data_IF_932263974770
#
_entry.id   IF_932263974770
#
_cell.length_a   1.000
_cell.length_b   1.000
_cell.length_c   1.000
_cell.angle_alpha   90.00
_cell.angle_beta   90.00
_cell.angle_gamma   90.00
#
_symmetry.space_group_name_H-M   'P 1'
#
loop_
_entity.id
_entity.type
_entity.pdbx_description
1 polymer ?
#
# COMPACT_ATOMS: atom_id res chain seq x y z
N UNK A 1 3.25 19.31 -8.43
CA UNK A 1 2.79 17.87 -8.63
C UNK A 1 1.75 17.02 -8.17
N UNK A 2 1.36 15.94 -8.55
CA UNK A 2 -0.27 15.79 -7.96
C UNK A 2 0.05 15.40 -6.27
N UNK A 3 0.98 15.57 -5.69
CA UNK A 3 1.39 15.32 -4.34
C UNK A 3 0.17 16.10 -3.40
N UNK A 4 -0.18 17.59 -3.82
CA UNK A 4 -1.12 18.25 -3.10
C UNK A 4 -2.65 17.51 -2.76
N UNK A 5 -2.62 16.64 -3.37
CA UNK A 5 -4.26 15.90 -3.15
C UNK A 5 -3.70 14.62 -2.00
N UNK A 6 -2.36 14.19 -2.07
CA UNK A 6 -2.40 12.92 -1.02
C UNK A 6 -3.00 13.30 0.64
N UNK A 7 -2.92 14.51 1.37
CA UNK A 7 -3.61 14.41 1.85
C UNK A 7 -5.31 14.49 2.35
N UNK A 8 -5.71 14.47 1.33
CA UNK A 8 -7.38 14.43 1.46
C UNK A 8 -7.65 12.80 1.10
N UNK A 9 -6.49 11.64 0.95
CA UNK A 9 -6.96 10.98 1.42
C UNK A 9 -7.43 10.04 2.60
N UNK A 10 -8.89 9.47 2.97
CA UNK A 10 -9.18 9.37 4.46
C UNK A 10 -9.12 7.71 4.29
N UNK A 11 -9.15 7.18 3.54
CA UNK A 11 -9.63 5.68 3.58
C UNK A 11 -7.88 4.75 3.56
N UNK A 12 -8.18 3.70 4.28
CA UNK A 12 -7.11 2.65 4.35
C UNK A 12 -5.90 2.87 3.60
N UNK A 13 -4.70 2.98 3.50
CA UNK A 13 -3.62 2.96 1.80
C UNK A 13 -3.22 1.68 2.34
N UNK A 14 -2.36 0.40 1.09
CA UNK A 14 -1.68 0.15 1.22
C UNK A 14 -0.74 0.44 -0.01
N UNK A 15 0.56 0.86 -0.12
CA UNK A 15 1.40 1.19 -1.64
C UNK A 15 2.38 -0.19 -1.83
N UNK A 16 2.34 -0.58 -2.74
CA UNK A 16 2.81 -1.68 -3.17
C UNK A 16 4.13 -1.57 -4.30
N UNK A 17 5.58 -1.61 -4.09
CA UNK A 17 6.43 -1.60 -5.37
C UNK A 17 7.25 -2.25 -5.26
N UNK A 18 7.55 -2.52 -6.95
CA UNK A 18 9.23 -3.18 -7.31
C UNK A 18 10.26 -2.39 -6.90
N UNK A 19 11.30 -2.95 -5.93
CA UNK A 19 12.81 -2.41 -5.78
C UNK A 19 13.31 -1.77 -7.45
N UNK A 20 12.87 -2.38 -8.30
CA UNK A 20 13.85 -2.67 -9.89
C UNK A 20 13.08 -1.97 -10.55
N UNK A 21 11.42 -1.34 -10.28
CA UNK A 21 10.53 -0.66 -11.04
C UNK A 21 11.38 0.76 -11.85
N UNK A 22 11.17 0.32 -13.46
CA UNK A 22 11.85 0.89 -14.45
C UNK A 22 11.28 2.31 -14.51
N UNK A 23 9.98 2.41 -13.71
CA UNK A 23 8.72 3.57 -14.33
C UNK A 23 8.53 4.68 -12.59
N UNK A 24 8.64 3.56 -11.43
CA UNK A 24 8.69 4.38 -10.15
C UNK A 24 9.59 4.09 -9.57
N UNK A 25 10.02 4.85 -8.26
CA UNK A 25 11.55 5.14 -7.44
C UNK A 25 10.23 4.70 -5.94
N UNK A 26 11.50 3.87 -5.35
CA UNK A 26 11.05 4.33 -3.22
C UNK A 26 10.80 5.53 -2.75
N UNK A 27 11.25 6.44 -3.31
CA UNK A 27 11.30 7.98 -2.97
C UNK A 27 9.10 8.24 -3.33
N UNK A 28 8.52 8.04 -4.13
CA UNK A 28 7.17 7.97 -4.70
C UNK A 28 6.37 7.59 -3.55
N UNK A 29 6.58 5.92 -3.11
CA UNK A 29 5.63 5.02 -2.18
C UNK A 29 5.89 6.10 -0.96
N UNK A 30 7.52 6.24 -0.53
CA UNK A 30 7.60 7.18 0.76
C UNK A 30 6.81 8.47 1.02
N UNK A 31 6.39 8.98 -0.18
CA UNK A 31 6.05 10.64 0.06
C UNK A 31 4.30 9.90 0.21
N UNK A 32 3.92 8.94 -0.14
CA UNK A 32 2.43 8.50 0.19
C UNK A 32 2.59 8.05 1.83
N UNK A 33 3.46 7.33 2.16
CA UNK A 33 3.48 7.05 3.94
C UNK A 33 3.37 7.94 4.73
N UNK A 34 4.32 9.66 4.53
CA UNK A 34 4.69 10.46 4.80
C UNK A 34 3.24 11.60 4.73
N UNK A 35 2.58 11.36 3.70
CA UNK A 35 1.43 12.27 3.65
C UNK A 35 -0.31 11.98 4.06
N UNK A 36 -0.17 10.91 4.07
CA UNK A 36 -1.19 9.99 4.56
C UNK A 36 -1.19 9.13 5.20
N UNK A 37 -1.84 9.35 6.80
CA UNK A 37 -1.59 8.69 7.99
C UNK A 37 -1.91 7.16 8.14
N UNK A 38 -1.41 6.33 8.49
CA UNK A 38 -1.67 5.36 8.82
C UNK A 38 -1.34 4.21 7.36
N UNK A 39 -0.94 4.31 6.24
CA UNK A 39 -0.40 3.99 5.06
C UNK A 39 0.79 2.96 4.88
N UNK A 40 0.28 1.97 4.33
CA UNK A 40 1.63 0.67 4.66
C UNK A 40 2.26 0.69 3.16
N UNK A 41 3.44 0.59 3.46
CA UNK A 41 4.52 0.47 2.25
C UNK A 41 4.48 -0.98 2.22
N UNK A 42 4.64 -1.36 1.49
CA UNK A 42 5.23 -3.50 0.97
C UNK A 42 6.19 -2.79 -0.31
N UNK A 43 7.86 -3.24 -0.31
CA UNK A 43 8.61 -2.94 -0.41
C UNK A 43 9.11 -4.49 -1.55
N UNK A 44 9.17 -4.75 -2.46
CA UNK A 44 9.52 -5.96 -3.04
C UNK A 44 11.01 -6.17 -3.76
N UNK A 45 11.67 -6.28 -3.10
CA UNK A 45 13.14 -7.28 -3.16
C UNK A 45 13.01 -7.82 -4.62
N UNK A 46 13.92 -7.63 -6.20
CA UNK A 46 14.01 -8.28 -7.34
C UNK A 46 12.82 -8.35 -8.26
N UNK A 47 12.14 -7.19 -8.01
CA UNK A 47 10.67 -6.82 -8.63
C UNK A 47 10.64 -5.40 -9.61
N UNK A 48 10.36 -6.06 -10.70
CA UNK A 48 9.95 -4.72 -11.90
C UNK A 48 8.64 -3.91 -11.35
N UNK A 49 8.39 -3.22 -12.43
CA UNK A 49 6.63 -2.49 -12.62
C UNK A 49 5.57 -3.11 -11.77
N UNK A 50 5.76 -4.93 -12.46
CA UNK A 50 4.27 -5.17 -11.97
C UNK A 50 4.27 -6.52 -10.54
N UNK A 51 4.68 -6.05 -9.65
CA UNK A 51 4.91 -6.88 -8.64
C UNK A 51 3.51 -7.79 -8.32
N UNK A 52 2.27 -7.67 -9.15
CA UNK A 52 1.23 -8.62 -9.53
C UNK A 52 1.28 -9.93 -9.82
N UNK A 53 2.40 -9.58 -11.22
CA UNK A 53 2.93 -10.41 -11.49
C UNK A 53 4.26 -11.04 -11.76
N UNK A 54 5.42 -10.22 -11.24
CA UNK A 54 6.58 -10.39 -10.74
C UNK A 54 6.36 -11.00 -9.14
N UNK A 55 5.67 -11.03 -8.44
CA UNK A 55 5.44 -11.28 -7.23
C UNK A 55 4.04 -11.62 -6.81
N UNK A 56 3.79 -12.32 -7.31
CA UNK A 56 2.01 -12.99 -6.98
C UNK A 56 1.41 -12.59 -6.11
N UNK A 57 2.53 -13.90 -5.08
CA UNK A 57 1.88 -14.82 -4.18
C UNK A 57 2.22 -13.29 -2.94
N UNK A 58 3.61 -13.21 -2.93
CA UNK A 58 3.48 -11.87 -2.02
C UNK A 58 2.80 -10.84 -1.84
N UNK A 59 2.28 -10.37 -3.19
CA UNK A 59 1.51 -9.51 -3.64
C UNK A 59 -0.08 -9.44 -3.29
N UNK A 60 -0.06 -10.58 -3.30
CA UNK A 60 -1.79 -11.46 -3.00
C UNK A 60 -1.89 -11.30 -1.53
N UNK A 61 -0.92 -12.20 -1.03
CA UNK A 61 -0.49 -12.32 0.54
C UNK A 61 -0.67 -11.10 1.37
N UNK A 62 0.06 -9.78 0.98
CA UNK A 62 0.08 -8.70 1.33
C UNK A 62 -1.43 -7.75 0.99
N UNK A 63 -2.10 -7.83 0.33
CA UNK A 63 -3.85 -7.78 -0.25
C UNK A 63 -4.64 -8.36 0.61
N UNK A 64 -4.19 -9.72 1.17
CA UNK A 64 -5.47 -10.47 1.71
C UNK A 64 -5.05 -9.57 3.17
N UNK A 65 -4.03 -9.99 3.91
CA UNK A 65 -3.93 -8.99 5.06
C UNK A 65 -4.50 -7.92 5.51
N UNK A 66 -3.54 -7.08 4.39
CA UNK A 66 -4.65 -5.61 4.61
C UNK A 66 -6.00 -5.61 4.45
N UNK A 67 -6.77 -6.35 3.39
CA UNK A 67 -8.29 -5.68 3.50
C UNK A 67 -8.87 -6.68 4.83
N UNK A 68 -8.28 -7.70 5.14
CA UNK A 68 -8.62 -8.52 7.00
C UNK A 68 -8.57 -7.56 7.67
N UNK A 69 -7.49 -6.96 8.13
CA UNK A 69 -7.09 -5.85 9.01
C UNK A 69 -8.36 -4.56 8.70
N UNK A 70 -8.45 -4.00 7.42
CA UNK A 70 -9.29 -3.22 7.36
C UNK A 70 -11.33 -3.54 7.91
N UNK A 71 -11.00 -4.55 7.46
CA UNK A 71 -12.42 -5.06 7.79
C UNK A 71 -12.93 -5.52 9.39
N UNK A 72 -11.91 -6.28 10.00
CA UNK A 72 -11.74 -5.73 11.44
C UNK A 72 -12.22 -4.49 11.99
N UNK A 73 -11.41 -3.38 11.54
CA UNK A 73 -11.32 -2.38 12.11
C UNK A 73 -12.54 -1.43 11.55
N UNK A 74 -13.28 -2.11 10.61
CA UNK A 74 -14.57 -1.16 10.57
C UNK A 74 -15.77 -1.49 11.21
N UNK A 75 -16.09 -3.38 11.79
CA UNK A 75 -16.71 -3.67 12.50
C UNK A 75 -16.94 -2.93 13.63
N UNK A 76 -18.58 -2.73 13.65
CA UNK A 76 -18.67 -2.41 14.98
C UNK A 76 -18.63 -3.18 16.40
N UNK A 77 -18.36 -2.75 17.22
CA UNK A 77 -18.08 -3.01 18.64
C UNK A 77 -18.88 -4.27 18.59
N UNK A 78 -18.76 -5.50 19.04
CA UNK A 78 -20.38 -6.54 19.28
C UNK A 78 -20.78 -6.38 20.79
N UNK A 79 -20.35 -5.18 21.24
CA UNK A 79 -21.00 -5.24 23.07
C UNK A 79 -20.82 -3.99 23.00
N UNK A 80 -21.28 -2.98 21.76
CA UNK A 80 -22.38 -1.47 22.00
C UNK A 80 -23.56 -1.68 21.39
#
# INVERSE_FOLDING_TARGET
TIEEYLPRITCPVLAIQGEDDEYGTMAQVERIARAVPGAQILELANCGHSPHRDRAEETLEAIRGFVGGVLMADRPDPNL
#
